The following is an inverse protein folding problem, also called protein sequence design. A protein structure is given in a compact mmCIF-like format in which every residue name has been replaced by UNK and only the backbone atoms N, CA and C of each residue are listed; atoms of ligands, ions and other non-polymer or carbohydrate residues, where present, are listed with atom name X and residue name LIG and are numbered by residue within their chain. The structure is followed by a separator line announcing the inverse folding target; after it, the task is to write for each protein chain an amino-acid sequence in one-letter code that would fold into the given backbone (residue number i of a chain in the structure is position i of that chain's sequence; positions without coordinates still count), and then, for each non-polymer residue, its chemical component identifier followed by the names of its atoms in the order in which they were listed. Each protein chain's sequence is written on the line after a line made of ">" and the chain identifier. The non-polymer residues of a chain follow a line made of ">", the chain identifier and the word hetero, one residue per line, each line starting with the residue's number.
data_IF_643524030640
#
_entry.id   IF_643524030640
#
_cell.length_a   1.000
_cell.length_b   1.000
_cell.length_c   1.000
_cell.angle_alpha   90.00
_cell.angle_beta   90.00
_cell.angle_gamma   90.00
#
_symmetry.space_group_name_H-M   'P 1'
#
loop_
_entity.id
_entity.type
_entity.pdbx_description
1 polymer ?
#
# COMPACT_ATOMS: atom_id res chain seq x y z
N UNK A 1 8.06 -10.97 -4.03
CA UNK A 1 7.97 -9.37 -4.42
C UNK A 1 9.61 -8.71 -3.94
N UNK A 2 10.88 -8.09 -5.24
CA UNK A 2 11.75 -7.64 -5.06
C UNK A 2 12.00 -6.51 -5.46
N UNK A 3 12.24 -4.93 -5.50
CA UNK A 3 12.81 -4.15 -6.22
C UNK A 3 13.50 -4.49 -7.36
N UNK A 4 13.66 -3.94 -8.31
CA UNK A 4 14.21 -3.72 -9.57
C UNK A 4 15.58 -2.53 -9.56
N UNK A 5 16.86 -2.88 -10.36
CA UNK A 5 17.52 -2.35 -10.39
C UNK A 5 17.13 -0.50 -11.29
N UNK A 6 16.24 -0.47 -12.08
CA UNK A 6 15.41 0.42 -12.47
C UNK A 6 14.70 1.73 -11.03
N UNK A 7 13.99 0.68 -10.40
CA UNK A 7 13.36 1.25 -9.03
C UNK A 7 14.09 2.06 -7.82
N UNK A 8 15.85 1.05 -8.40
CA UNK A 8 16.80 1.64 -6.84
C UNK A 8 17.20 2.59 -7.63
N UNK A 9 17.54 2.98 -9.09
CA UNK A 9 18.57 3.77 -9.81
C UNK A 9 17.45 5.24 -9.66
N UNK A 10 16.14 5.30 -9.71
CA UNK A 10 15.78 6.68 -10.03
C UNK A 10 15.79 7.55 -8.88
N UNK A 11 16.71 7.16 -7.75
CA UNK A 11 16.85 8.11 -6.57
C UNK A 11 17.24 9.27 -7.14
N UNK A 12 16.89 10.53 -6.53
CA UNK A 12 18.15 11.93 -6.31
C UNK A 12 19.17 11.72 -6.07
N UNK A 13 20.52 11.36 -6.45
CA UNK A 13 21.53 11.79 -5.94
C UNK A 13 22.05 12.34 -4.51
N UNK A 14 21.31 13.32 -4.15
CA UNK A 14 21.03 14.22 -3.24
C UNK A 14 20.35 13.16 -1.55
N UNK A 15 19.96 12.15 -1.86
CA UNK A 15 19.26 10.72 -0.92
C UNK A 15 20.09 10.55 -0.14
N UNK A 16 21.26 10.35 -0.88
CA UNK A 16 22.70 9.62 -0.56
C UNK A 16 23.56 10.47 0.59
N UNK A 17 23.58 11.44 -0.13
CA UNK A 17 24.47 13.12 0.89
C UNK A 17 23.04 13.01 1.99
N UNK A 18 21.75 13.47 2.05
CA UNK A 18 21.34 13.54 3.24
C UNK A 18 20.81 12.52 4.04
N UNK A 19 21.59 11.33 3.68
CA UNK A 19 21.38 10.46 5.03
C UNK A 19 20.08 9.67 4.95
N UNK A 20 19.27 9.42 3.86
CA UNK A 20 18.10 8.01 3.96
C UNK A 20 18.38 7.25 3.32
N UNK A 21 17.69 6.15 3.85
CA UNK A 21 18.42 4.77 3.49
C UNK A 21 18.08 4.55 2.02
N UNK A 22 19.04 4.03 1.96
CA UNK A 22 19.40 3.67 0.06
C UNK A 22 18.11 2.71 -0.67
N UNK A 23 17.81 2.78 -1.53
CA UNK A 23 16.89 1.56 -2.19
C UNK A 23 17.93 0.86 -3.03
N UNK A 24 18.20 -0.16 -2.35
CA UNK A 24 19.10 -1.28 -2.45
C UNK A 24 18.16 -1.72 -3.66
N UNK A 25 18.71 -2.74 -4.94
CA UNK A 25 18.01 -3.27 -5.69
C UNK A 25 18.04 -4.87 -4.81
N UNK A 26 17.11 -5.83 -5.43
CA UNK A 26 17.24 -7.09 -5.36
C UNK A 26 16.87 -6.99 -3.56
N UNK A 27 16.22 -6.54 -2.85
CA UNK A 27 15.58 -5.53 -1.84
C UNK A 27 14.64 -6.33 -1.47
N UNK A 28 14.08 -7.08 -0.52
CA UNK A 28 12.88 -7.41 -0.50
C UNK A 28 11.97 -6.35 -0.19
N UNK A 29 10.77 -6.24 -1.01
CA UNK A 29 9.52 -5.40 -0.37
C UNK A 29 8.61 -5.53 0.37
N UNK A 30 7.93 -5.08 1.74
CA UNK A 30 7.19 -5.04 2.58
C UNK A 30 6.07 -5.33 2.09
N UNK A 31 5.30 -6.27 0.76
CA UNK A 31 4.42 -6.00 0.19
C UNK A 31 3.54 -6.95 0.80
N UNK A 32 1.90 -5.77 1.76
CA UNK A 32 1.41 -6.62 2.40
C UNK A 32 -0.25 -6.33 2.32
N UNK A 33 -1.35 -6.84 1.60
CA UNK A 33 -2.61 -6.68 1.35
C UNK A 33 -3.12 -5.80 2.97
N UNK A 34 -2.42 -6.42 3.90
CA UNK A 34 -2.83 -5.86 5.54
C UNK A 34 -2.78 -4.29 5.53
N UNK A 35 -1.76 -3.61 4.85
CA UNK A 35 -1.71 -2.27 4.34
C UNK A 35 -2.98 -1.25 3.86
N UNK A 36 -4.06 -1.72 4.24
CA UNK A 36 -5.40 -1.72 3.66
C UNK A 36 -5.65 -0.32 4.13
N UNK A 37 -6.71 0.12 3.96
CA UNK A 37 -7.05 1.72 4.54
C UNK A 37 -8.95 1.20 4.57
N UNK A 38 -9.33 1.60 5.75
CA UNK A 38 -11.05 1.10 5.99
C UNK A 38 -12.44 1.92 6.70
N UNK A 39 -12.73 2.82 5.89
CA UNK A 39 -13.43 3.73 6.28
C UNK A 39 -15.06 3.93 6.26
N UNK A 40 -15.99 4.26 6.95
CA UNK A 40 -17.78 3.75 7.01
C UNK A 40 -18.12 2.85 6.24
N UNK A 41 -18.63 2.28 4.83
CA UNK A 41 -18.44 0.72 4.27
C UNK A 41 -17.81 0.55 3.22
N UNK A 42 -16.44 1.16 3.17
CA UNK A 42 -15.33 1.03 2.06
C UNK A 42 -14.39 0.89 2.38
N UNK A 43 -13.77 -0.21 2.00
CA UNK A 43 -12.14 -0.47 1.92
C UNK A 43 -11.22 -0.31 0.78
N UNK A 44 -10.48 0.13 0.78
CA UNK A 44 -9.38 0.60 -0.04
C UNK A 44 -7.42 -0.51 -0.29
N UNK A 45 -7.30 -1.64 -0.79
CA UNK A 45 -6.81 -2.72 -0.60
C UNK A 45 -5.60 -2.06 -1.86
N UNK A 46 -4.02 -2.45 -1.16
CA UNK A 46 -3.09 -2.02 -2.07
C UNK A 46 -3.21 -2.95 -3.02
N UNK A 47 -2.42 -2.72 -4.31
CA UNK A 47 -2.80 -3.84 -5.41
C UNK A 47 -0.96 -3.61 -6.13
N UNK A 48 -0.34 -5.04 -6.51
CA UNK A 48 0.83 -4.65 -6.70
C UNK A 48 0.93 -5.60 -7.98
N UNK A 49 0.32 -5.90 -8.83
CA UNK A 49 0.12 -6.43 -10.49
C UNK A 49 0.93 -7.94 -9.84
N UNK A 50 0.11 -8.87 -8.59
CA UNK A 50 0.53 -10.57 -8.52
C UNK A 50 -1.22 -10.47 -8.56
N UNK A 51 -0.94 -12.14 -9.38
CA UNK A 51 -2.37 -12.99 -9.10
C UNK A 51 -2.88 -13.45 -7.61
N UNK A 52 -2.30 -12.95 -6.27
CA UNK A 52 -2.97 -12.85 -4.87
C UNK A 52 -3.46 -11.54 -4.80
N UNK A 53 -3.63 -10.50 -5.49
CA UNK A 53 -4.45 -8.75 -5.62
C UNK A 53 -5.60 -9.27 -5.58
N UNK A 54 -6.54 -10.13 -6.33
CA UNK A 54 -7.80 -10.18 -6.32
C UNK A 54 -8.34 -10.82 -5.04
N UNK A 55 -7.34 -12.39 -4.86
CA UNK A 55 -7.41 -13.11 -3.73
C UNK A 55 -8.15 -12.09 -2.34
N UNK A 56 -6.63 -11.47 -2.16
CA UNK A 56 -7.03 -10.43 -1.34
C UNK A 56 -7.84 -9.52 -0.91
N UNK A 57 -9.00 -9.03 -2.31
CA UNK A 57 -10.02 -8.34 -2.35
C UNK A 57 -11.03 -9.51 -1.75
N UNK A 58 -11.11 -10.58 -2.77
CA UNK A 58 -11.96 -11.49 -2.29
C UNK A 58 -12.27 -11.88 -0.56
N UNK A 59 -10.87 -11.85 -0.08
CA UNK A 59 -10.86 -12.40 1.69
C UNK A 59 -11.23 -11.47 2.42
N UNK A 60 -10.51 -9.75 1.87
CA UNK A 60 -11.49 -8.68 2.98
C UNK A 60 -12.72 -8.11 2.27
N UNK A 61 -13.17 -8.69 1.63
CA UNK A 61 -14.26 -8.47 1.41
C UNK A 61 -15.31 -9.65 2.00
N UNK A 62 -15.04 -10.68 1.97
CA UNK A 62 -15.53 -12.08 3.24
C UNK A 62 -15.43 -11.61 4.25
N UNK A 63 -14.40 -11.11 4.59
CA UNK A 63 -14.34 -10.32 6.26
C UNK A 63 -15.18 -9.38 6.79
N UNK A 64 -14.88 -8.76 6.18
CA UNK A 64 -15.96 -6.95 6.18
C UNK A 64 -17.77 -7.55 6.00
N UNK A 65 -17.66 -7.79 4.92
CA UNK A 65 -19.30 -8.74 4.68
C UNK A 65 -19.80 -8.05 3.78
N UNK A 66 -21.34 -8.00 3.45
CA UNK A 66 -22.32 -7.32 2.63
C UNK A 66 -22.35 -5.89 2.41
N UNK A 67 -22.06 -5.08 4.20
CA UNK A 67 -22.03 -3.43 4.38
C UNK A 67 -20.99 -2.73 3.45
N UNK A 68 -19.98 -3.61 3.37
CA UNK A 68 -18.70 -2.81 2.40
C UNK A 68 -18.46 -3.17 1.31
N UNK A 69 -17.85 -2.29 0.53
CA UNK A 69 -16.87 -2.37 -0.99
C UNK A 69 -16.01 -2.03 -0.62
N UNK A 70 -14.99 -3.59 -1.01
CA UNK A 70 -13.73 -3.52 -0.72
C UNK A 70 -13.08 -3.25 -2.90
N UNK A 71 -12.04 -2.52 -2.83
CA UNK A 71 -11.50 -2.01 -4.14
C UNK A 71 -10.41 -2.10 -3.93
N UNK A 72 -9.90 -2.55 -5.12
CA UNK A 72 -8.03 -2.20 -5.41
C UNK A 72 -8.09 -0.74 -5.84
N UNK A 73 -6.67 -0.38 -5.46
CA UNK A 73 -6.12 0.58 -6.08
C UNK A 73 -5.97 0.59 -7.31
N UNK A 74 -6.68 1.20 -8.70
CA UNK A 74 -6.15 1.03 -10.14
C UNK A 74 -4.87 1.69 -10.48
N UNK A 75 -4.25 1.03 -11.14
CA UNK A 75 -3.20 0.98 -11.53
C UNK A 75 -1.84 0.65 -10.73
N UNK A 76 -2.32 0.06 -9.74
CA UNK A 76 -1.57 -0.53 -8.32
C UNK A 76 -1.21 0.68 -7.13
N UNK A 77 -0.07 0.42 -6.34
CA UNK A 77 0.33 1.24 -5.31
C UNK A 77 1.79 0.83 -4.54
N UNK A 78 2.42 0.11 -5.86
CA UNK A 78 3.63 -0.34 -5.92
C UNK A 78 5.00 0.66 -5.66
N UNK A 79 4.45 2.23 -6.24
CA UNK A 79 5.22 3.68 -6.03
C UNK A 79 5.70 3.92 -4.11
N UNK A 80 4.19 3.46 -3.52
CA UNK A 80 4.13 4.17 -2.33
C UNK A 80 5.18 2.87 -1.82
N UNK A 81 5.46 1.76 -1.94
CA UNK A 81 5.75 0.23 -1.48
C UNK A 81 7.41 0.52 -1.54
N UNK A 82 7.92 1.58 -2.71
CA UNK A 82 9.33 1.39 -3.01
C UNK A 82 10.13 1.90 -1.61
N UNK A 83 9.21 2.89 -0.63
CA UNK A 83 9.53 3.47 0.54
C UNK A 83 8.71 2.73 1.65
N UNK A 84 8.68 1.68 1.54
CA UNK A 84 8.50 0.66 2.62
C UNK A 84 6.92 0.73 3.00
N UNK A 85 6.09 1.60 2.92
CA UNK A 85 4.42 1.69 2.93
C UNK A 85 3.58 1.39 2.36
N UNK A 86 1.99 0.97 2.94
CA UNK A 86 1.38 1.77 1.36
C UNK A 86 0.23 2.58 1.76
N UNK A 87 -0.98 1.76 1.47
CA UNK A 87 -2.28 2.62 1.66
C UNK A 87 -2.89 3.44 3.19
N UNK A 88 -2.58 2.36 4.14
CA UNK A 88 -2.79 2.75 5.47
C UNK A 88 -1.85 3.62 6.23
N UNK A 89 -0.43 3.55 6.12
CA UNK A 89 0.48 4.51 6.23
C UNK A 89 0.60 5.84 5.56
N UNK A 90 -0.04 5.97 4.51
CA UNK A 90 -0.22 7.59 4.07
C UNK A 90 -2.13 8.16 4.12
N UNK A 91 -2.45 7.20 5.02
CA UNK A 91 -4.11 8.11 5.38
C UNK A 91 -4.11 7.98 6.83
N UNK A 92 -4.91 8.93 7.60
CA UNK A 92 -5.36 9.27 8.86
C UNK A 92 -6.64 9.70 9.00
N UNK A 93 -7.77 9.03 9.36
CA UNK A 93 -9.09 8.64 9.23
C UNK A 93 -9.09 9.99 10.32
N UNK A 94 -10.46 11.09 9.63
CA UNK A 94 -11.10 11.57 10.75
C UNK A 94 -12.33 10.94 11.04
N UNK A 95 -12.85 10.97 12.53
CA UNK A 95 -14.09 10.01 12.63
C UNK A 95 -15.11 11.75 12.77
N UNK A 96 -16.02 11.04 12.61
CA UNK A 96 -17.40 12.31 12.86
C UNK A 96 -17.12 12.48 14.41
N UNK A 97 -17.77 13.41 14.66
CA UNK A 97 -17.71 14.47 15.99
C UNK A 97 -19.22 13.24 16.38
N UNK A 98 -19.69 12.90 17.09
CA UNK A 98 -21.31 12.47 17.83
C UNK A 98 -21.75 13.43 18.34
N UNK A 99 -22.67 13.63 18.40
CA UNK A 99 -23.46 14.80 19.53
C UNK A 99 -22.60 14.49 20.94
N UNK A 100 -22.17 15.25 21.17
CA UNK A 100 -21.91 15.41 22.34
C UNK A 100 -22.77 16.38 23.33
#
# INVERSE_FOLDING_TARGET
>A
MFRTHHEADTIDPEHITKGYVPRLANARLPGSYINHYCANGGAVVPQFGYPTDQQAIDVLQAAYGPGYKVVGVPGGTREVLLNAGNVHCITQQHVLAGDI
#
